data_IF_402188734378
#
_entry.id   IF_402188734378
#
_cell.length_a   1.000
_cell.length_b   1.000
_cell.length_c   1.000
_cell.angle_alpha   90.00
_cell.angle_beta   90.00
_cell.angle_gamma   90.00
#
_symmetry.space_group_name_H-M   'P 1'
#
loop_
_entity.id
_entity.type
_entity.pdbx_description
1 polymer ?
#
# COMPACT_ATOMS: atom_id res chain seq x y z
N UNK A 1 43.38 22.40 31.23
CA UNK A 1 42.35 21.56 31.32
C UNK A 1 41.81 20.52 30.69
N UNK A 2 41.63 19.40 30.05
CA UNK A 2 40.92 19.14 29.18
C UNK A 2 39.88 18.42 29.40
N UNK A 3 38.65 18.18 28.37
CA UNK A 3 37.51 17.07 28.29
C UNK A 3 37.09 17.02 27.04
N UNK A 4 37.70 16.65 26.26
CA UNK A 4 37.14 16.19 24.92
C UNK A 4 36.02 14.62 25.38
N UNK A 5 35.41 14.73 25.08
CA UNK A 5 34.02 13.37 24.57
C UNK A 5 33.56 13.46 24.19
N UNK A 6 34.14 12.31 23.24
CA UNK A 6 33.70 11.65 22.01
C UNK A 6 33.08 10.55 22.61
N UNK A 7 31.67 10.72 21.71
CA UNK A 7 30.50 10.19 22.15
C UNK A 7 30.12 10.34 20.64
N UNK A 8 29.45 10.09 19.76
CA UNK A 8 28.92 9.22 18.45
C UNK A 8 27.54 9.99 19.08
N UNK A 9 26.36 10.63 18.25
CA UNK A 9 25.16 10.87 18.59
C UNK A 9 24.42 9.68 17.87
N UNK A 10 23.17 9.40 18.84
CA UNK A 10 22.68 8.50 18.08
C UNK A 10 21.86 8.20 16.62
N UNK A 11 22.15 10.01 16.22
CA UNK A 11 21.74 10.07 14.72
C UNK A 11 22.60 9.48 13.86
N UNK A 12 23.94 9.40 14.32
CA UNK A 12 25.16 9.02 13.79
C UNK A 12 25.29 7.31 13.22
N UNK A 13 24.58 6.99 14.30
CA UNK A 13 24.77 5.22 14.73
C UNK A 13 23.30 4.69 13.78
N UNK A 14 22.19 5.21 13.72
CA UNK A 14 20.67 5.00 12.83
C UNK A 14 21.19 5.10 11.48
N UNK A 15 21.68 6.07 10.89
CA UNK A 15 22.05 6.76 9.61
C UNK A 15 23.01 5.95 8.83
N UNK A 16 24.19 4.85 9.55
CA UNK A 16 25.20 3.87 8.95
C UNK A 16 24.76 2.63 8.79
N UNK A 17 23.41 2.72 10.43
CA UNK A 17 23.07 0.95 10.32
C UNK A 17 21.74 0.71 8.83
N UNK A 18 21.39 1.88 8.68
CA UNK A 18 20.44 1.70 7.53
C UNK A 18 20.60 1.79 5.98
N UNK A 19 21.67 2.25 5.84
CA UNK A 19 22.78 2.02 4.57
C UNK A 19 22.92 0.85 4.15
N UNK A 20 23.60 -0.06 5.32
CA UNK A 20 24.11 -1.26 4.95
C UNK A 20 22.99 -2.33 4.76
N UNK A 21 21.69 -2.09 5.87
CA UNK A 21 21.07 -3.41 5.95
C UNK A 21 20.23 -2.94 4.64
N UNK A 22 20.01 -1.99 3.75
CA UNK A 22 19.27 -1.82 2.77
C UNK A 22 19.54 -1.65 1.65
N UNK A 23 20.98 -2.01 1.21
CA UNK A 23 22.15 -2.51 0.20
C UNK A 23 22.29 -3.84 0.25
N UNK A 24 21.76 -4.54 1.07
CA UNK A 24 21.36 -6.14 1.21
C UNK A 24 19.96 -6.30 0.77
N UNK A 25 19.04 -5.42 0.63
CA UNK A 25 17.79 -6.43 0.87
C UNK A 25 17.43 -5.28 -0.63
N UNK A 26 18.26 -5.16 -1.33
CA UNK A 26 18.04 -4.18 -2.89
C UNK A 26 18.46 -5.54 -3.26
N UNK A 27 20.07 -5.61 -3.04
CA UNK A 27 20.26 -6.97 -3.85
C UNK A 27 20.13 -8.08 -3.49
N UNK A 28 18.99 -8.57 -2.79
CA UNK A 28 18.09 -9.35 -2.45
C UNK A 28 17.20 -9.56 -3.31
N UNK A 29 16.28 -8.15 -3.41
CA UNK A 29 15.53 -7.69 -4.43
C UNK A 29 15.65 -7.96 -5.83
N UNK A 30 16.85 -7.40 -6.51
CA UNK A 30 18.01 -7.73 -7.59
C UNK A 30 18.04 -8.82 -8.51
N UNK A 31 18.25 -10.19 -7.34
CA UNK A 31 18.02 -11.83 -7.39
C UNK A 31 16.50 -12.01 -7.64
N UNK A 32 15.26 -11.35 -7.28
CA UNK A 32 14.25 -11.82 -7.16
C UNK A 32 13.59 -11.34 -8.90
N UNK A 33 14.43 -10.35 -9.27
CA UNK A 33 13.31 -8.99 -10.20
C UNK A 33 14.21 -10.38 -11.63
N UNK A 34 15.14 -11.05 -10.97
CA UNK A 34 15.77 -12.36 -12.80
C UNK A 34 14.87 -13.24 -13.00
N UNK A 35 13.79 -13.51 -12.02
CA UNK A 35 13.49 -15.16 -11.71
C UNK A 35 11.54 -14.22 -12.71
N UNK A 36 11.32 -13.30 -12.34
CA UNK A 36 10.05 -12.74 -13.06
C UNK A 36 9.70 -12.86 -14.38
N UNK A 37 11.33 -13.12 -15.70
CA UNK A 37 11.59 -12.78 -16.70
C UNK A 37 11.57 -13.97 -17.23
N UNK A 38 11.70 -15.12 -16.78
CA UNK A 38 11.59 -16.44 -17.60
C UNK A 38 10.15 -17.29 -17.69
N UNK A 39 10.29 -17.45 -19.14
CA UNK A 39 9.30 -18.27 -19.92
C UNK A 39 9.36 -19.59 -19.99
N UNK A 40 8.33 -20.04 -19.54
CA UNK A 40 9.05 -21.76 -19.94
C UNK A 40 7.17 -22.52 -20.40
N UNK A 41 7.20 -23.47 -21.15
CA UNK A 41 5.87 -23.59 -22.31
C UNK A 41 4.48 -24.03 -21.69
N UNK A 42 3.81 -23.42 -22.36
CA UNK A 42 2.24 -23.59 -21.89
C UNK A 42 2.13 -25.64 -22.32
N UNK A 43 1.73 -26.15 -22.00
CA UNK A 43 0.52 -27.61 -21.94
C UNK A 43 -0.49 -27.57 -22.38
N UNK A 44 -1.62 -27.57 -23.54
CA UNK A 44 -2.92 -27.74 -23.47
C UNK A 44 -3.37 -29.39 -23.08
N UNK A 45 -4.46 -29.70 -22.61
CA UNK A 45 -5.59 -30.64 -23.03
C UNK A 45 -7.05 -30.35 -22.29
N UNK A 46 -7.77 -30.64 -23.32
CA UNK A 46 -9.11 -30.27 -23.08
C UNK A 46 -9.64 -32.14 -22.77
N UNK A 47 -10.56 -31.94 -21.76
CA UNK A 47 -11.76 -32.99 -21.79
C UNK A 47 -13.06 -33.01 -20.99
N UNK A 48 -13.76 -32.28 -21.86
CA UNK A 48 -15.40 -32.21 -21.60
C UNK A 48 -15.98 -33.14 -20.69
N UNK A 49 -17.26 -32.72 -20.05
CA UNK A 49 -18.29 -33.50 -19.34
C UNK A 49 -19.24 -32.73 -18.66
N UNK A 50 -20.99 -32.32 -19.35
CA UNK A 50 -21.96 -32.58 -19.29
C UNK A 50 -22.79 -32.28 -17.35
N UNK A 51 -23.59 -31.46 -17.78
CA UNK A 51 -25.09 -31.20 -17.66
C UNK A 51 -26.02 -30.89 -16.49
N UNK A 52 -26.57 -29.54 -16.52
CA UNK A 52 -28.02 -29.66 -15.96
C UNK A 52 -28.12 -29.15 -14.25
N UNK A 53 -28.67 -27.82 -13.92
CA UNK A 53 -29.87 -28.10 -13.47
C UNK A 53 -30.03 -26.50 -12.84
N UNK A 54 -30.66 -25.12 -12.63
CA UNK A 54 -31.05 -24.34 -12.32
C UNK A 54 -30.78 -23.00 -11.89
N UNK A 55 -31.21 -22.34 -13.16
CA UNK A 55 -31.26 -20.87 -12.77
C UNK A 55 -31.99 -20.20 -11.76
N UNK A 56 -31.90 -19.26 -11.18
CA UNK A 56 -32.94 -18.07 -10.51
C UNK A 56 -33.31 -18.88 -8.93
N UNK A 57 -32.89 -17.88 -8.08
CA UNK A 57 -33.27 -16.73 -7.34
C UNK A 57 -32.20 -16.54 -6.22
N UNK A 58 -30.74 -16.03 -6.49
CA UNK A 58 -29.99 -15.25 -6.04
C UNK A 58 -29.76 -13.58 -6.56
N UNK A 59 -30.25 -12.85 -6.11
CA UNK A 59 -30.38 -11.59 -6.26
C UNK A 59 -28.82 -11.26 -5.61
N UNK A 60 -27.70 -11.59 -6.13
CA UNK A 60 -26.12 -10.98 -5.67
C UNK A 60 -26.91 -9.63 -6.47
N UNK A 61 -26.59 -8.77 -4.99
CA UNK A 61 -26.73 -7.45 -5.39
C UNK A 61 -24.94 -7.37 -6.24
N UNK A 62 -25.34 -6.31 -7.68
CA UNK A 62 -24.50 -6.20 -8.37
C UNK A 62 -23.20 -5.62 -7.70
N UNK A 63 -22.30 -6.23 -7.93
CA UNK A 63 -20.84 -6.03 -7.30
C UNK A 63 -20.76 -4.67 -8.14
N UNK A 64 -20.60 -3.47 -7.68
CA UNK A 64 -20.30 -1.91 -8.11
C UNK A 64 -18.39 -2.31 -8.70
N UNK A 65 -18.86 -2.94 -10.07
CA UNK A 65 -17.34 -3.08 -10.67
C UNK A 65 -16.64 -1.56 -10.85
N UNK A 66 -15.66 -1.66 -9.99
CA UNK A 66 -14.71 -0.42 -10.42
C UNK A 66 -14.14 -0.62 -11.68
N UNK A 67 -14.35 0.28 -12.27
CA UNK A 67 -14.00 0.60 -13.43
C UNK A 67 -12.10 0.88 -13.60
N UNK A 68 -11.52 0.16 -14.68
CA UNK A 68 -9.91 1.06 -14.84
C UNK A 68 -10.35 2.56 -14.96
N UNK A 69 -9.45 2.65 -13.66
CA UNK A 69 -8.64 4.30 -14.10
C UNK A 69 -10.24 5.49 -13.77
N UNK A 70 -10.92 5.16 -12.73
CA UNK A 70 -12.16 5.77 -11.93
C UNK A 70 -12.14 5.81 -10.91
N UNK A 71 -11.75 6.92 -10.43
CA UNK A 71 -12.24 7.41 -9.05
C UNK A 71 -13.55 7.29 -8.46
N UNK A 72 -13.85 6.11 -7.46
CA UNK A 72 -15.34 6.62 -6.97
C UNK A 72 -15.43 7.78 -6.66
N UNK A 73 -17.08 8.48 -5.98
CA UNK A 73 -16.96 9.45 -5.87
C UNK A 73 -16.75 10.07 -4.49
N UNK A 74 -16.54 9.50 -3.47
CA UNK A 74 -16.16 9.48 -2.04
C UNK A 74 -14.49 9.95 -2.09
N UNK A 75 -13.63 9.30 -2.95
CA UNK A 75 -12.51 9.36 -2.96
C UNK A 75 -11.72 10.71 -3.64
N UNK A 76 -10.75 11.27 -2.60
CA UNK A 76 -10.33 12.36 -2.80
C UNK A 76 -8.52 12.54 -3.28
N UNK A 77 -8.18 12.59 -4.09
CA UNK A 77 -6.61 12.63 -4.81
C UNK A 77 -6.63 14.53 -5.05
N UNK A 78 -5.09 14.39 -4.52
CA UNK A 78 -4.09 15.72 -4.98
C UNK A 78 -2.88 15.05 -4.93
N UNK A 79 -2.50 15.51 -6.40
CA UNK A 79 -1.48 15.14 -7.69
C UNK A 79 -0.51 16.70 -7.17
N UNK A 80 0.35 17.10 -6.33
CA UNK A 80 1.44 18.64 -6.49
C UNK A 80 2.69 18.01 -6.96
N UNK A 81 2.77 17.92 -8.62
CA UNK A 81 4.21 17.77 -9.29
C UNK A 81 4.03 18.81 -10.51
N UNK A 82 5.55 18.87 -10.82
CA UNK A 82 6.01 20.21 -11.41
C UNK A 82 6.17 19.79 -13.00
N UNK A 83 5.89 18.57 -13.42
CA UNK A 83 5.99 18.39 -14.91
C UNK A 83 4.97 16.43 -15.23
N UNK A 84 5.44 16.29 -16.85
CA UNK A 84 4.55 15.11 -16.80
C UNK A 84 5.84 14.01 -16.24
N UNK A 85 6.93 14.02 -16.23
CA UNK A 85 7.65 13.22 -15.56
C UNK A 85 8.10 13.62 -13.66
N UNK A 86 8.07 11.89 -12.92
CA UNK A 86 7.97 11.97 -11.21
C UNK A 86 9.71 12.81 -11.01
N UNK A 87 9.47 13.44 -10.16
CA UNK A 87 10.70 13.77 -9.67
C UNK A 87 10.79 14.25 -8.13
N UNK A 88 11.85 14.71 -7.71
CA UNK A 88 12.15 14.15 -6.10
C UNK A 88 11.34 15.91 -5.66
N UNK A 89 10.13 15.79 -4.74
CA UNK A 89 9.58 16.79 -4.15
C UNK A 89 7.95 16.42 -4.64
N UNK A 90 7.81 15.82 -5.68
CA UNK A 90 6.88 15.26 -5.85
C UNK A 90 6.00 14.76 -5.32
N UNK A 91 4.67 15.26 -4.89
CA UNK A 91 3.58 14.70 -4.11
C UNK A 91 2.40 13.91 -4.35
N UNK A 92 1.60 12.92 -3.54
CA UNK A 92 0.35 12.29 -3.82
C UNK A 92 -0.12 12.66 -2.49
N UNK A 93 -0.94 12.94 -2.31
CA UNK A 93 -2.37 12.77 -1.17
C UNK A 93 -3.77 11.83 -1.92
N UNK A 94 -3.95 10.98 -1.15
CA UNK A 94 -5.31 9.62 -1.40
C UNK A 94 -5.98 9.80 -0.17
N UNK A 95 -7.11 10.27 -0.25
CA UNK A 95 -8.01 10.39 1.04
C UNK A 95 -9.15 9.15 0.38
N UNK A 96 -9.46 8.40 1.67
CA UNK A 96 -10.83 7.80 1.56
C UNK A 96 -11.38 7.76 2.74
N UNK A 97 -12.76 7.32 2.65
CA UNK A 97 -13.59 6.30 4.34
C UNK A 97 -13.10 4.99 3.99
N UNK A 98 -12.69 4.47 5.31
CA UNK A 98 -12.48 2.62 5.40
C UNK A 98 -13.98 2.38 5.81
N UNK A 99 -14.92 2.10 5.38
CA UNK A 99 -16.53 1.25 5.73
C UNK A 99 -16.16 -0.40 5.90
N UNK A 100 -16.86 -0.47 7.14
CA UNK A 100 -17.52 -2.23 7.20
C UNK A 100 -17.32 -2.90 6.48
N UNK A 101 -17.96 -2.38 5.01
CA UNK A 101 -17.99 -3.28 3.47
C UNK A 101 -16.24 -3.33 2.77
N UNK A 102 -15.10 -2.63 3.38
CA UNK A 102 -14.37 -2.48 2.96
C UNK A 102 -13.19 -3.45 4.02
N UNK A 103 -13.50 -3.41 5.32
CA UNK A 103 -13.19 -4.61 6.50
C UNK A 103 -13.36 -6.14 6.35
N UNK A 104 -15.05 -6.17 5.84
CA UNK A 104 -15.62 -7.29 4.99
C UNK A 104 -14.96 -7.96 3.84
N UNK A 105 -14.70 -7.06 3.06
CA UNK A 105 -13.75 -7.49 1.40
C UNK A 105 -12.37 -7.73 1.64
N UNK A 106 -12.09 -7.03 2.49
CA UNK A 106 -10.55 -7.13 2.99
C UNK A 106 -10.29 -8.49 3.99
N UNK A 107 -11.14 -8.87 4.85
CA UNK A 107 -11.21 -10.46 5.63
C UNK A 107 -11.54 -11.62 4.44
N UNK A 108 -12.21 -10.82 3.57
CA UNK A 108 -12.52 -12.37 2.53
C UNK A 108 -11.23 -12.56 1.34
N UNK A 109 -10.89 -11.40 1.20
CA UNK A 109 -9.34 -11.55 0.47
C UNK A 109 -8.49 -11.93 0.66
N UNK A 110 -8.16 -11.12 2.11
CA UNK A 110 -6.74 -11.53 2.71
C UNK A 110 -6.70 -12.62 3.48
N UNK A 111 -7.87 -13.21 3.99
CA UNK A 111 -7.85 -14.35 4.84
C UNK A 111 -7.95 -14.05 6.28
N UNK A 112 -7.68 -12.59 7.04
CA UNK A 112 -7.93 -12.25 7.52
C UNK A 112 -8.84 -12.14 8.69
N UNK A 113 -9.22 -13.30 9.29
CA UNK A 113 -10.68 -12.98 10.29
C UNK A 113 -10.53 -12.91 11.43
N UNK A 114 -9.63 -12.20 12.08
CA UNK A 114 -9.17 -11.77 13.70
C UNK A 114 -10.25 -11.07 13.60
N UNK A 115 -10.98 -11.60 15.10
CA UNK A 115 -11.62 -11.24 15.32
C UNK A 115 -12.21 -9.68 15.90
N UNK A 116 -10.72 -8.99 15.92
CA UNK A 116 -10.46 -8.11 15.90
C UNK A 116 -11.09 -6.68 15.41
N UNK A 117 -11.39 -7.13 13.94
CA UNK A 117 -11.58 -6.26 12.57
C UNK A 117 -13.51 -6.80 12.81
N UNK A 118 -14.08 -7.95 13.31
CA UNK A 118 -15.26 -8.14 12.66
C UNK A 118 -16.35 -8.79 13.97
N UNK A 119 -15.92 -8.84 15.13
CA UNK A 119 -16.80 -8.88 16.18
C UNK A 119 -16.72 -7.79 17.34
N UNK A 120 -17.91 -7.18 16.87
CA UNK A 120 -18.24 -5.93 18.16
C UNK A 120 -18.08 -6.30 19.44
N UNK A 121 -18.89 -7.70 19.82
CA UNK A 121 -18.61 -8.12 20.99
C UNK A 121 -17.71 -8.43 22.03
N UNK A 122 -16.70 -9.17 20.92
CA UNK A 122 -15.44 -9.48 21.28
C UNK A 122 -14.98 -7.83 21.41
N UNK A 123 -14.60 -7.60 20.78
CA UNK A 123 -13.87 -6.08 20.58
C UNK A 123 -13.94 -5.43 21.32
N UNK A 124 -15.52 -4.75 21.91
CA UNK A 124 -15.78 -4.02 23.10
C UNK A 124 -14.96 -4.67 24.34
N UNK A 125 -14.53 -6.01 24.73
CA UNK A 125 -13.60 -6.93 25.81
C UNK A 125 -12.32 -6.07 25.78
N UNK A 126 -11.83 -5.65 24.21
CA UNK A 126 -10.25 -5.58 24.33
C UNK A 126 -10.12 -4.27 24.55
N UNK A 127 -8.80 -3.64 24.46
CA UNK A 127 -7.86 -2.05 25.40
C UNK A 127 -8.73 -1.21 24.03
N UNK A 128 -8.99 -1.57 22.88
CA UNK A 128 -9.83 -0.74 21.87
C UNK A 128 -11.25 -0.33 21.81
N UNK A 129 -11.52 -1.09 22.86
CA UNK A 129 -13.40 -1.02 22.98
C UNK A 129 -14.53 -1.29 21.92
N UNK A 130 -14.00 -1.65 20.80
CA UNK A 130 -14.41 -1.39 19.66
C UNK A 130 -14.16 -2.30 18.43
N UNK A 131 -14.75 -2.98 17.21
CA UNK A 131 -13.84 -2.99 15.82
C UNK A 131 -13.18 -1.87 15.57
N UNK A 132 -11.85 -2.08 14.95
CA UNK A 132 -10.57 -1.61 13.86
C UNK A 132 -10.71 -1.80 13.06
N UNK A 133 -10.45 -1.11 11.74
CA UNK A 133 -10.04 -1.62 10.34
C UNK A 133 -8.53 -2.30 10.37
N UNK A 134 -8.33 -3.10 9.59
CA UNK A 134 -7.14 -4.16 9.51
C UNK A 134 -5.98 -3.00 9.26
N UNK A 135 -5.18 -3.17 9.49
CA UNK A 135 -3.83 -2.09 9.45
C UNK A 135 -3.23 -2.60 8.05
N UNK A 136 -2.59 -3.31 7.28
CA UNK A 136 -2.91 -3.78 6.01
C UNK A 136 -4.29 -3.19 5.06
N UNK A 137 -5.35 -2.90 5.29
CA UNK A 137 -6.60 -2.41 4.55
C UNK A 137 -6.01 -0.73 5.25
N UNK A 138 -5.44 -0.08 5.91
CA UNK A 138 -5.01 0.81 5.28
C UNK A 138 -3.86 1.06 5.10
N UNK A 139 -2.84 0.77 5.07
CA UNK A 139 -1.73 0.24 4.12
C UNK A 139 -1.87 0.73 2.56
N UNK A 140 -3.21 -0.19 2.52
CA UNK A 140 -3.61 0.04 0.91
C UNK A 140 -3.89 1.25 0.42
N UNK A 141 -4.61 2.15 1.24
CA UNK A 141 -4.23 3.54 0.28
C UNK A 141 -3.06 4.13 -0.24
N UNK A 142 -1.91 3.70 0.18
CA UNK A 142 -0.60 4.14 -0.23
C UNK A 142 -0.18 3.46 -1.29
N UNK A 143 -0.66 2.26 -1.58
CA UNK A 143 -0.67 1.58 -2.76
C UNK A 143 -2.00 2.62 -3.76
N UNK A 144 -2.95 2.77 -3.19
CA UNK A 144 -3.62 3.63 -4.26
C UNK A 144 -3.18 5.14 -4.85
N UNK A 145 -2.60 5.97 -3.37
CA UNK A 145 -1.81 7.25 -3.89
C UNK A 145 -0.63 6.83 -4.88
N UNK A 146 -0.10 5.95 -4.90
CA UNK A 146 0.93 5.19 -5.71
C UNK A 146 0.57 5.30 -7.05
N UNK A 147 -0.37 5.12 -7.19
CA UNK A 147 -1.34 4.52 -8.41
C UNK A 147 -1.15 5.54 -9.19
N UNK A 148 -1.32 7.35 -8.62
CA UNK A 148 -1.80 8.18 -9.30
C UNK A 148 0.05 8.63 -9.32
N UNK A 149 0.86 8.47 -9.49
CA UNK A 149 1.94 8.89 -9.83
C UNK A 149 2.20 9.03 -11.36
N UNK A 150 3.19 9.92 -12.04
CA UNK A 150 2.45 9.93 -13.58
C UNK A 150 3.52 8.82 -13.93
N UNK A 151 3.43 8.13 -15.16
CA UNK A 151 3.81 6.58 -15.42
C UNK A 151 3.04 5.18 -15.29
N UNK A 152 4.23 4.38 -15.61
CA UNK A 152 3.62 2.78 -14.82
C UNK A 152 4.21 2.65 -13.76
N UNK A 153 3.80 2.76 -12.38
CA UNK A 153 4.43 2.28 -11.76
C UNK A 153 4.20 0.64 -11.22
N UNK A 154 5.74 0.40 -10.66
CA UNK A 154 6.08 -0.71 -10.23
C UNK A 154 6.21 -0.74 -8.36
N UNK A 155 5.72 -1.14 -7.81
CA UNK A 155 5.58 -1.51 -6.64
C UNK A 155 6.91 -2.03 -5.84
N UNK A 156 7.98 -2.04 -5.76
CA UNK A 156 8.74 -2.75 -5.26
C UNK A 156 9.71 -3.00 -3.85
N UNK A 157 9.38 -2.28 -3.04
CA UNK A 157 9.84 -2.40 -1.22
C UNK A 157 8.67 -1.08 -0.72
N UNK A 158 8.15 -1.82 0.38
CA UNK A 158 7.61 -0.66 1.71
C UNK A 158 7.58 -1.39 3.02
N UNK A 159 7.97 -0.36 3.68
CA UNK A 159 8.58 -0.71 5.13
C UNK A 159 7.51 -0.21 5.85
N UNK A 160 6.54 -0.27 7.09
CA UNK A 160 5.63 0.33 7.76
C UNK A 160 5.70 0.42 9.11
N UNK A 161 5.65 1.48 9.84
CA UNK A 161 5.29 1.45 11.49
C UNK A 161 3.64 1.36 11.17
N UNK A 162 2.97 1.38 12.24
CA UNK A 162 1.80 1.19 12.81
C UNK A 162 1.76 1.99 14.33
N UNK A 163 1.05 3.22 13.96
CA UNK A 163 1.00 3.94 15.36
C UNK A 163 0.37 3.75 16.24
N UNK A 164 -1.16 4.21 15.40
CA UNK A 164 -2.36 4.26 15.92
C UNK A 164 -3.86 2.99 15.16
N UNK A 165 -4.42 2.56 16.27
CA UNK A 165 -5.67 2.09 15.28
C UNK A 165 -6.35 2.87 14.71
N UNK A 166 -7.45 2.51 13.89
CA UNK A 166 -8.48 2.89 12.84
C UNK A 166 -9.55 2.54 12.85
N UNK A 167 -10.61 3.76 13.82
CA UNK A 167 -12.11 3.35 13.48
C UNK A 167 -12.62 2.46 11.96
N UNK A 168 -13.20 1.75 12.64
CA UNK A 168 -14.29 1.62 11.30
C UNK A 168 -15.42 2.64 11.05
N UNK A 169 -15.36 3.22 9.65
CA UNK A 169 -15.94 4.64 8.96
C UNK A 169 -14.93 5.62 9.31
N UNK A 170 -13.77 5.41 9.64
CA UNK A 170 -13.10 6.84 9.49
C UNK A 170 -12.34 7.41 7.94
N UNK A 171 -12.34 8.33 8.07
CA UNK A 171 -11.62 8.73 6.60
C UNK A 171 -9.86 8.97 7.29
N UNK A 172 -9.48 8.38 5.94
CA UNK A 172 -7.83 8.34 5.87
C UNK A 172 -7.26 9.06 4.90
N UNK A 173 -6.12 9.37 4.79
CA UNK A 173 -5.43 10.26 3.77
C UNK A 173 -3.69 9.35 3.97
N UNK A 174 -3.74 8.69 2.80
CA UNK A 174 -2.52 8.19 3.15
C UNK A 174 -1.39 9.41 1.68
N UNK A 175 -0.41 10.03 1.76
CA UNK A 175 0.44 10.96 1.54
C UNK A 175 1.93 10.33 1.25
N UNK A 176 2.31 10.60 0.26
CA UNK A 176 3.69 9.88 -0.37
C UNK A 176 4.18 11.40 -1.15
N UNK A 177 5.26 11.22 -1.04
CA UNK A 177 6.39 12.62 -1.40
C UNK A 177 7.75 11.66 -1.69
N UNK A 178 8.03 11.77 -3.24
CA UNK A 178 9.43 11.49 -3.26
C UNK A 178 10.26 12.41 -3.11
N UNK A 179 11.63 11.08 -1.99
CA UNK A 179 12.39 11.96 -1.13
C UNK A 179 13.87 12.01 -1.54
N UNK A 180 14.27 11.10 -2.57
CA UNK A 180 15.02 10.84 -3.66
C UNK A 180 14.99 10.03 -4.58
N UNK A 181 16.39 10.13 -5.60
CA UNK A 181 16.31 9.20 -7.29
C UNK A 181 17.35 8.54 -7.00
N UNK A 182 17.11 7.21 -6.93
CA UNK A 182 17.91 5.98 -6.83
C UNK A 182 18.58 5.73 -8.31
N UNK A 183 18.13 6.29 -9.22
CA UNK A 183 18.98 5.67 -10.61
C UNK A 183 18.18 4.47 -10.88
N UNK A 184 18.06 4.37 -12.27
CA UNK A 184 17.37 3.83 -13.22
C UNK A 184 16.22 3.61 -13.05
N UNK A 185 15.09 4.74 -13.13
CA UNK A 185 13.86 5.27 -13.00
C UNK A 185 13.20 4.84 -11.71
N UNK A 186 14.22 4.40 -10.62
CA UNK A 186 13.68 4.47 -9.13
C UNK A 186 14.05 5.21 -8.49
N UNK A 187 13.41 5.33 -7.91
CA UNK A 187 12.63 6.58 -6.16
C UNK A 187 12.47 5.71 -4.96
N UNK A 188 12.89 6.59 -4.27
CA UNK A 188 12.44 6.45 -2.87
C UNK A 188 11.24 7.42 -2.26
N UNK A 189 10.33 6.93 -1.79
CA UNK A 189 9.60 7.91 -1.47
C UNK A 189 8.89 7.59 0.09
N UNK A 190 8.86 8.70 0.90
CA UNK A 190 8.29 8.69 2.13
C UNK A 190 6.78 8.45 2.22
N UNK A 191 6.35 7.76 2.90
CA UNK A 191 4.99 7.03 2.87
C UNK A 191 4.55 7.60 4.47
N UNK A 192 3.17 8.36 4.40
CA UNK A 192 2.40 8.51 5.80
C UNK A 192 0.87 8.05 5.14
N UNK A 193 -0.06 7.73 6.27
CA UNK A 193 -1.15 7.71 6.34
C UNK A 193 -1.65 8.71 7.82
N UNK A 194 -2.68 9.51 7.57
CA UNK A 194 -3.14 9.83 7.97
C UNK A 194 -4.16 9.83 8.84
N UNK A 195 -5.34 9.77 9.84
CA UNK A 195 -6.90 9.98 10.18
C UNK A 195 -7.05 11.79 10.99
N UNK A 196 -8.05 11.42 11.04
CA UNK A 196 -8.51 12.93 11.45
C UNK A 196 -7.38 13.37 12.65
N UNK A 197 -7.08 12.55 13.83
CA UNK A 197 -6.43 13.04 15.07
C UNK A 197 -5.03 12.73 14.81
N UNK A 198 -4.58 11.97 14.33
CA UNK A 198 -2.92 10.92 14.10
C UNK A 198 -2.79 10.51 13.25
N UNK A 199 -0.84 10.34 12.68
CA UNK A 199 -0.47 9.67 11.82
C UNK A 199 -0.56 8.24 12.22
N UNK A 200 -1.38 7.34 11.96
CA UNK A 200 -1.68 6.14 12.14
C UNK A 200 -0.79 5.01 11.18
N UNK A 201 0.17 5.59 10.50
CA UNK A 201 1.05 4.93 9.81
C UNK A 201 2.13 5.98 9.40
N UNK A 202 3.23 5.24 9.48
CA UNK A 202 5.07 6.03 8.96
C UNK A 202 5.35 5.38 8.10
N UNK A 203 6.42 5.65 7.19
CA UNK A 203 7.33 4.53 6.59
C UNK A 203 7.91 4.77 5.25
N UNK A 204 8.02 4.08 4.29
CA UNK A 204 8.62 4.23 3.21
C UNK A 204 8.25 2.97 2.45
N UNK A 205 8.83 3.73 0.75
CA UNK A 205 8.44 2.78 -0.35
C UNK A 205 9.69 3.27 -1.17
N UNK A 206 9.70 2.03 -1.98
CA UNK A 206 10.74 2.23 -3.57
C UNK A 206 9.80 1.99 -4.43
N UNK A 207 9.63 2.52 -5.70
CA UNK A 207 9.48 2.17 -6.55
C UNK A 207 9.92 2.51 -7.92
N UNK A 208 9.95 1.45 -8.80
CA UNK A 208 10.42 1.97 -10.36
C UNK A 208 9.12 2.31 -11.18
N UNK A 209 9.36 3.64 -12.10
CA UNK A 209 8.78 4.30 -12.84
C UNK A 209 8.99 3.55 -14.47
N UNK A 210 8.04 3.03 -14.59
CA UNK A 210 7.83 2.72 -16.39
C UNK A 210 7.69 3.64 -17.27
N UNK A 211 7.81 3.46 -18.50
CA UNK A 211 7.45 4.18 -19.58
C UNK A 211 6.30 3.70 -20.42
N UNK A 212 4.95 3.55 -19.64
CA UNK A 212 4.16 3.12 -20.38
C UNK A 212 3.11 3.95 -21.05
N UNK A 213 1.87 3.53 -22.17
CA UNK A 213 1.28 4.04 -23.04
C UNK A 213 0.43 5.52 -21.33
N UNK A 214 0.21 6.16 -22.17
CA UNK A 214 -0.88 7.00 -21.48
C UNK A 214 -1.85 6.45 -20.86
N UNK A 215 -2.89 6.95 -19.70
CA UNK A 215 -3.83 6.68 -19.67
C UNK A 215 -5.17 6.96 -20.69
N UNK A 216 -6.27 6.11 -21.21
CA UNK A 216 -6.97 6.62 -22.29
C UNK A 216 -8.18 7.77 -21.84
#
# INVERSE_FOLDING_TARGET
MSSDSGYPSFVDYWSRTSTAMFEGLIEANRAAATAFTGVGPADTTSADGGSDGQDDERGARAEERIAADEDLPEWETNLEADGQTLSVGDRVRFTKRLTAADVDRFAAASGDTNPLHLDEEWAADTRFGDTIAHGTLVAGTISAALARLPGGVVYLSQDLEFRAPVDIGARVTADIEVVEALGGDRFRLRTTVESEDATVIDGEAVVLIEDVPPRN
#
